data_IF_658281740355
#
_entry.id   IF_658281740355
#
_cell.length_a   1.000
_cell.length_b   1.000
_cell.length_c   1.000
_cell.angle_alpha   90.00
_cell.angle_beta   90.00
_cell.angle_gamma   90.00
#
_symmetry.space_group_name_H-M   'P 1'
#
loop_
_entity.id
_entity.type
_entity.pdbx_description
1 polymer ?
#
# COMPACT_ATOMS: atom_id res chain seq x y z
N UNK A 1 1.32 17.81 15.55
CA UNK A 1 2.16 18.54 15.60
C UNK A 1 2.84 18.29 14.10
N UNK A 2 2.84 18.94 13.12
CA UNK A 2 3.60 19.07 11.49
C UNK A 2 4.71 19.33 12.14
N UNK A 3 5.18 18.03 12.24
CA UNK A 3 7.10 18.40 12.51
C UNK A 3 7.89 18.79 11.04
N UNK A 4 7.17 19.43 9.74
CA UNK A 4 7.61 20.00 8.77
C UNK A 4 7.12 21.67 8.54
N UNK A 5 6.61 22.08 9.63
CA UNK A 5 6.07 23.69 9.25
C UNK A 5 7.40 24.75 9.96
N UNK A 6 7.72 25.38 8.86
CA UNK A 6 8.71 25.97 8.54
C UNK A 6 10.45 24.95 8.27
N UNK A 7 10.59 24.41 7.63
CA UNK A 7 11.35 23.75 7.23
C UNK A 7 12.25 24.34 5.73
N UNK A 8 12.59 25.09 5.22
CA UNK A 8 12.86 25.63 4.13
C UNK A 8 13.48 24.30 2.87
N UNK A 9 12.54 24.17 2.22
CA UNK A 9 12.97 22.81 1.04
C UNK A 9 14.17 23.53 0.53
N UNK A 10 15.42 22.60 -0.04
CA UNK A 10 16.24 22.98 -1.04
C UNK A 10 16.80 21.85 -1.66
N UNK A 11 17.19 22.35 -2.71
CA UNK A 11 17.53 21.51 -3.78
C UNK A 11 17.94 19.96 -3.49
N UNK A 12 18.54 19.68 -2.58
CA UNK A 12 19.31 18.57 -1.87
C UNK A 12 18.38 17.78 -1.31
N UNK A 13 17.34 18.56 -0.66
CA UNK A 13 15.56 17.65 -0.38
C UNK A 13 15.13 17.13 -1.54
N UNK A 14 15.08 17.54 -2.72
CA UNK A 14 14.43 17.40 -4.03
C UNK A 14 14.86 15.60 -4.41
N UNK A 15 16.44 15.93 -4.44
CA UNK A 15 17.27 14.95 -5.05
C UNK A 15 17.10 14.04 -4.23
N UNK A 16 16.99 14.32 -2.73
CA UNK A 16 16.90 12.73 -1.57
C UNK A 16 15.22 12.38 -2.44
N UNK A 17 14.64 12.64 -2.18
CA UNK A 17 13.34 11.92 -2.44
C UNK A 17 13.20 11.49 -3.56
N UNK A 18 13.94 12.28 -5.41
CA UNK A 18 13.83 11.38 -5.99
C UNK A 18 14.63 10.25 -6.28
N UNK A 19 15.54 10.30 -5.60
CA UNK A 19 16.40 8.49 -5.39
C UNK A 19 16.02 7.87 -4.08
N UNK A 20 14.60 8.08 -4.04
CA UNK A 20 14.58 6.70 -3.59
C UNK A 20 13.21 6.08 -4.00
N UNK A 21 12.86 6.69 -5.39
CA UNK A 21 11.71 6.13 -6.83
C UNK A 21 12.51 4.76 -6.82
N UNK A 22 11.83 4.08 -7.02
CA UNK A 22 12.30 2.90 -8.04
C UNK A 22 12.71 2.81 -9.43
N UNK A 23 12.30 3.72 -10.27
CA UNK A 23 12.25 3.74 -11.37
C UNK A 23 13.43 4.90 -11.65
N UNK A 24 13.93 5.62 -11.26
CA UNK A 24 15.17 6.73 -11.38
C UNK A 24 16.28 6.52 -11.07
N UNK A 25 16.45 5.94 -12.25
CA UNK A 25 17.83 5.56 -13.28
C UNK A 25 18.94 6.41 -13.62
N UNK A 26 18.64 7.55 -12.42
CA UNK A 26 19.70 9.09 -13.48
C UNK A 26 21.21 8.57 -12.53
N UNK A 27 22.44 8.62 -13.40
CA UNK A 27 23.40 9.02 -13.16
C UNK A 27 23.85 10.09 -11.73
N UNK A 28 24.41 9.96 -11.01
CA UNK A 28 24.78 10.69 -9.63
C UNK A 28 25.18 12.41 -10.18
N UNK A 29 24.36 13.81 -9.06
CA UNK A 29 24.96 14.55 -9.29
C UNK A 29 25.67 14.90 -10.09
N UNK A 30 25.68 16.09 -11.39
CA UNK A 30 26.84 16.73 -11.79
C UNK A 30 27.16 17.66 -11.47
N UNK A 31 28.47 17.78 -10.64
CA UNK A 31 29.18 18.54 -9.90
C UNK A 31 29.18 19.63 -10.64
N UNK A 32 28.03 20.93 -10.09
CA UNK A 32 28.64 22.53 -10.34
C UNK A 32 29.69 23.20 -9.75
N UNK A 33 30.10 22.60 -8.53
CA UNK A 33 31.56 22.94 -7.92
C UNK A 33 32.36 23.08 -8.54
N UNK A 34 33.26 22.42 -9.94
CA UNK A 34 33.93 23.08 -11.01
C UNK A 34 34.11 24.35 -11.44
N UNK A 35 34.28 25.05 -10.37
CA UNK A 35 34.95 26.65 -10.93
C UNK A 35 35.61 26.75 -12.32
N UNK A 36 35.06 27.25 -13.30
CA UNK A 36 34.99 27.11 -14.36
C UNK A 36 34.91 28.55 -14.74
N UNK A 37 35.82 29.03 -15.19
CA UNK A 37 35.40 30.68 -15.35
C UNK A 37 34.75 31.01 -16.50
N UNK A 38 33.44 31.56 -16.19
CA UNK A 38 33.13 32.23 -16.67
C UNK A 38 31.25 31.78 -17.27
N UNK A 39 31.35 30.51 -16.55
CA UNK A 39 29.71 29.88 -16.14
C UNK A 39 28.55 30.73 -15.55
N UNK A 40 28.24 32.06 -15.16
CA UNK A 40 27.15 32.40 -14.45
C UNK A 40 25.85 31.70 -14.85
N UNK A 41 24.92 30.90 -14.36
CA UNK A 41 24.28 30.11 -14.07
C UNK A 41 23.12 30.15 -15.18
N UNK A 42 23.17 31.52 -15.62
CA UNK A 42 22.43 32.44 -17.14
C UNK A 42 22.81 31.93 -18.63
N UNK A 43 23.90 30.91 -18.58
CA UNK A 43 24.10 29.88 -19.66
C UNK A 43 23.83 29.07 -20.09
N UNK A 44 22.76 28.34 -18.95
CA UNK A 44 22.54 26.69 -19.43
C UNK A 44 20.83 26.68 -20.18
N UNK A 45 20.95 27.79 -20.02
CA UNK A 45 19.42 28.42 -20.80
C UNK A 45 19.99 29.32 -21.64
N UNK A 46 20.57 29.75 -23.01
CA UNK A 46 20.77 30.28 -23.98
C UNK A 46 19.31 31.55 -24.33
N UNK A 47 19.35 32.88 -23.86
CA UNK A 47 18.86 33.39 -24.11
C UNK A 47 17.39 33.57 -25.20
N UNK A 48 16.61 33.16 -24.57
CA UNK A 48 15.38 33.01 -24.88
C UNK A 48 15.24 33.83 -26.87
N UNK A 49 15.07 32.84 -27.35
CA UNK A 49 15.22 33.75 -28.66
C UNK A 49 13.55 33.79 -28.93
N UNK A 50 12.61 33.73 -28.57
CA UNK A 50 11.17 33.55 -28.98
C UNK A 50 10.82 34.88 -28.20
N UNK A 51 10.41 35.89 -29.34
CA UNK A 51 9.72 37.28 -29.07
C UNK A 51 8.97 37.41 -27.93
N UNK A 52 8.61 37.46 -27.13
CA UNK A 52 7.56 37.86 -25.58
C UNK A 52 6.22 38.16 -26.54
N UNK A 53 5.14 37.41 -26.39
CA UNK A 53 4.00 37.77 -27.26
C UNK A 53 3.86 39.14 -26.53
N UNK A 54 3.50 40.28 -27.82
CA UNK A 54 2.83 41.49 -26.76
C UNK A 54 1.80 41.21 -25.80
N UNK A 55 2.10 41.76 -24.24
CA UNK A 55 1.36 41.91 -23.64
C UNK A 55 -0.27 43.01 -23.86
N UNK A 56 -1.27 42.37 -23.65
CA UNK A 56 -2.42 42.92 -23.89
C UNK A 56 -2.16 43.97 -23.12
N UNK A 57 -3.08 45.20 -23.76
CA UNK A 57 -3.19 46.47 -22.77
C UNK A 57 -3.60 46.38 -21.57
N UNK A 58 -2.97 46.35 -20.32
CA UNK A 58 -3.90 46.34 -19.25
C UNK A 58 -5.86 46.62 -19.59
N UNK A 59 -6.90 45.80 -19.39
CA UNK A 59 -8.17 46.54 -19.68
C UNK A 59 -8.66 47.51 -18.42
N UNK A 60 -8.74 48.50 -18.48
CA UNK A 60 -9.22 50.02 -17.89
C UNK A 60 -10.47 49.78 -16.97
N UNK A 61 -10.07 50.11 -16.24
CA UNK A 61 -11.40 49.82 -14.81
C UNK A 61 -12.65 50.26 -15.12
N UNK A 62 -13.19 48.57 -15.02
CA UNK A 62 -14.68 47.89 -15.46
C UNK A 62 -15.74 49.24 -14.68
N UNK A 63 -16.33 49.65 -15.15
CA UNK A 63 -17.93 49.96 -14.71
C UNK A 63 -18.98 48.52 -14.57
N UNK A 64 -19.23 48.27 -12.85
CA UNK A 64 -20.20 47.23 -12.56
C UNK A 64 -20.87 46.59 -13.14
N UNK A 65 -20.41 45.27 -13.75
CA UNK A 65 -21.39 44.31 -14.16
C UNK A 65 -22.05 43.36 -13.36
N UNK A 66 -23.56 43.21 -13.25
CA UNK A 66 -24.11 42.73 -12.70
C UNK A 66 -23.99 41.32 -13.09
N UNK A 67 -24.72 40.76 -11.99
CA UNK A 67 -24.93 38.63 -12.25
C UNK A 67 -24.45 38.59 -13.77
N UNK A 68 -23.57 37.43 -13.70
CA UNK A 68 -23.63 36.18 -14.87
C UNK A 68 -23.35 35.05 -13.74
N UNK A 69 -24.23 34.02 -13.62
CA UNK A 69 -23.66 33.16 -12.68
C UNK A 69 -22.89 32.35 -13.59
N UNK A 70 -21.41 32.16 -12.64
CA UNK A 70 -20.33 31.41 -13.73
C UNK A 70 -20.57 29.46 -13.38
N UNK A 71 -22.22 29.38 -13.97
CA UNK A 71 -21.70 27.80 -13.77
C UNK A 71 -21.13 27.18 -15.47
N UNK A 72 -19.75 27.10 -14.64
CA UNK A 72 -19.29 26.32 -15.51
C UNK A 72 -18.37 25.19 -14.30
N UNK A 73 -19.54 24.53 -14.55
CA UNK A 73 -19.33 22.72 -13.97
C UNK A 73 -18.11 22.25 -14.88
N UNK A 74 -17.23 21.66 -13.51
CA UNK A 74 -16.21 21.43 -13.63
C UNK A 74 -16.73 19.68 -13.42
N UNK A 75 -16.70 19.26 -14.56
CA UNK A 75 -17.67 17.92 -15.00
C UNK A 75 -16.09 16.91 -15.27
N UNK A 76 -15.22 17.20 -15.96
CA UNK A 76 -14.20 15.89 -15.53
C UNK A 76 -13.36 15.50 -14.56
N UNK A 77 -13.37 16.86 -12.95
CA UNK A 77 -12.43 16.33 -12.05
C UNK A 77 -13.31 15.51 -10.72
N UNK A 78 -14.71 15.20 -10.88
CA UNK A 78 -15.47 14.65 -10.67
C UNK A 78 -15.39 13.25 -10.97
N UNK A 79 -15.30 13.45 -12.66
CA UNK A 79 -15.50 11.81 -13.19
C UNK A 79 -13.91 10.99 -12.90
N UNK A 80 -13.04 11.77 -12.95
CA UNK A 80 -11.51 11.14 -12.34
C UNK A 80 -11.40 10.48 -11.09
N UNK A 81 -12.05 11.65 -10.30
CA UNK A 81 -11.67 11.34 -8.65
C UNK A 81 -12.48 9.69 -8.31
N UNK A 82 -14.11 9.55 -9.04
CA UNK A 82 -15.02 8.93 -9.37
C UNK A 82 -14.43 7.27 -9.76
N UNK A 83 -13.66 7.31 -11.03
CA UNK A 83 -12.59 5.98 -10.89
C UNK A 83 -11.41 5.48 -10.80
N UNK A 84 -10.65 6.89 -9.61
CA UNK A 84 -9.96 6.41 -8.68
C UNK A 84 -10.32 5.55 -7.66
N UNK A 85 -11.74 6.18 -7.08
CA UNK A 85 -12.30 5.47 -5.98
C UNK A 85 -12.59 4.17 -6.53
N UNK A 86 -13.24 3.89 -7.28
CA UNK A 86 -13.85 2.47 -7.74
C UNK A 86 -12.75 1.63 -7.99
N UNK A 87 -11.70 2.21 -8.72
CA UNK A 87 -10.27 1.39 -9.13
C UNK A 87 -9.69 0.68 -7.27
N UNK A 88 -9.73 1.56 -6.51
CA UNK A 88 -8.69 1.63 -4.97
C UNK A 88 -10.20 0.65 -4.29
N UNK A 89 -11.27 0.37 -4.68
CA UNK A 89 -12.35 -1.01 -4.07
C UNK A 89 -11.78 -1.58 -4.41
N UNK A 90 -11.97 -1.80 -5.95
CA UNK A 90 -11.86 -3.38 -6.45
C UNK A 90 -10.49 -3.77 -6.47
N UNK A 91 -9.35 -2.87 -5.82
CA UNK A 91 -7.92 -3.72 -5.74
C UNK A 91 -8.46 -3.75 -4.18
N UNK A 92 -8.89 -3.10 -3.45
CA UNK A 92 -9.14 -3.49 -1.84
C UNK A 92 -10.42 -5.12 -1.79
N UNK A 93 -10.76 -5.10 -2.38
CA UNK A 93 -11.85 -6.43 -2.87
C UNK A 93 -11.30 -7.31 -2.99
N UNK A 94 -10.53 -7.15 -4.14
CA UNK A 94 -9.09 -8.58 -4.79
C UNK A 94 -8.28 -8.55 -3.96
N UNK A 95 -7.28 -7.80 -2.64
CA UNK A 95 -6.55 -7.93 -1.78
C UNK A 95 -7.32 -8.76 -0.48
N UNK A 96 -8.68 -8.58 -0.24
CA UNK A 96 -9.57 -9.30 0.79
C UNK A 96 -9.69 -10.67 0.28
N UNK A 97 -10.23 -10.78 -1.11
CA UNK A 97 -10.77 -11.80 -1.62
C UNK A 97 -9.03 -12.82 -1.23
N UNK A 98 -7.99 -12.48 -1.73
CA UNK A 98 -6.91 -13.43 -1.50
C UNK A 98 -6.37 -13.77 -0.09
N UNK A 99 -6.67 -12.32 0.65
CA UNK A 99 -6.42 -12.86 1.91
C UNK A 99 -7.36 -13.69 2.99
N UNK A 100 -8.81 -13.54 2.62
CA UNK A 100 -9.47 -14.63 3.04
C UNK A 100 -9.47 -16.45 2.52
N UNK A 101 -8.92 -16.10 1.27
CA UNK A 101 -8.19 -17.51 0.92
C UNK A 101 -7.15 -17.81 1.17
N UNK A 102 -6.08 -17.34 1.62
CA UNK A 102 -5.42 -17.11 1.88
C UNK A 102 -5.33 -18.25 3.76
N UNK A 103 -5.99 -17.18 4.58
CA UNK A 103 -6.56 -17.79 6.10
C UNK A 103 -7.03 -18.56 5.95
N UNK A 104 -7.70 -19.09 4.95
CA UNK A 104 -8.67 -20.45 5.16
C UNK A 104 -7.96 -21.56 4.82
N UNK A 105 -6.84 -21.31 3.77
CA UNK A 105 -5.69 -22.30 4.14
C UNK A 105 -4.59 -22.72 4.89
N UNK A 106 -4.53 -21.47 5.32
CA UNK A 106 -3.80 -21.98 6.55
C UNK A 106 -4.32 -22.34 7.95
N UNK A 107 -5.87 -22.45 7.96
CA UNK A 107 -6.72 -22.59 9.16
C UNK A 107 -6.68 -24.48 8.83
N UNK A 108 -6.87 -24.73 7.26
CA UNK A 108 -7.05 -25.90 6.71
C UNK A 108 -5.68 -26.83 6.71
N UNK A 109 -4.63 -25.77 6.76
CA UNK A 109 -3.43 -26.76 7.24
C UNK A 109 -2.82 -26.90 8.39
N UNK A 110 -3.53 -26.31 9.08
CA UNK A 110 -3.32 -26.55 10.63
C UNK A 110 -3.99 -27.55 11.02
N UNK A 111 -5.16 -27.95 10.71
CA UNK A 111 -6.09 -28.86 11.27
C UNK A 111 -5.53 -30.34 10.40
N UNK A 112 -5.05 -30.33 9.58
CA UNK A 112 -4.66 -31.67 8.32
C UNK A 112 -2.92 -32.14 9.83
N UNK A 113 -2.46 -31.03 10.25
CA UNK A 113 -1.46 -31.02 11.11
C UNK A 113 -1.94 -31.73 12.10
N UNK A 114 -2.93 -31.11 12.91
CA UNK A 114 -3.22 -31.74 14.08
C UNK A 114 -4.24 -33.65 14.02
N UNK A 115 -4.58 -33.39 12.79
CA UNK A 115 -4.95 -34.77 12.40
C UNK A 115 -4.08 -36.07 12.22
N UNK A 116 -2.40 -35.38 11.20
CA UNK A 116 -1.18 -36.21 11.43
C UNK A 116 -0.82 -36.33 12.58
N UNK A 117 -0.82 -35.60 13.45
CA UNK A 117 -0.23 -35.49 14.80
C UNK A 117 -1.13 -36.59 15.18
N UNK A 118 -2.07 -37.29 15.31
CA UNK A 118 -2.97 -37.77 16.27
C UNK A 118 -3.08 -39.05 15.69
N UNK A 119 -2.17 -39.29 13.87
CA UNK A 119 -2.20 -40.45 13.65
C UNK A 119 -1.33 -41.03 14.09
N UNK A 120 -0.33 -40.77 14.58
CA UNK A 120 1.11 -40.88 14.96
C UNK A 120 1.35 -42.07 15.84
N UNK A 121 1.87 -43.35 15.63
CA UNK A 121 2.05 -44.33 16.83
C UNK A 121 2.86 -43.63 18.07
N UNK A 122 2.47 -44.32 19.33
CA UNK A 122 3.82 -43.94 20.15
C UNK A 122 4.31 -45.34 20.66
N UNK A 123 3.44 -46.18 20.11
CA UNK A 123 4.23 -47.56 20.58
C UNK A 123 5.75 -47.81 20.65
N UNK A 124 6.51 -47.00 19.73
CA UNK A 124 7.99 -47.50 19.36
C UNK A 124 8.85 -46.54 20.08
N UNK A 125 8.00 -45.86 21.33
CA UNK A 125 8.87 -44.59 22.36
C UNK A 125 8.93 -45.16 23.42
N UNK A 126 9.48 -44.05 24.90
CA UNK A 126 9.61 -44.69 25.81
C UNK A 126 8.65 -43.81 26.45
N UNK A 127 8.17 -44.51 27.96
CA UNK A 127 7.15 -44.11 28.18
C UNK A 127 6.46 -42.55 28.93
N UNK A 128 7.74 -42.10 29.16
CA UNK A 128 7.77 -40.31 29.06
C UNK A 128 7.16 -39.58 28.08
N UNK A 129 7.87 -39.45 26.74
CA UNK A 129 7.14 -39.11 25.39
C UNK A 129 6.13 -39.68 25.37
N UNK A 130 5.84 -40.77 25.16
CA UNK A 130 4.71 -41.34 24.44
C UNK A 130 3.31 -40.97 25.87
N UNK A 131 3.69 -40.55 27.11
CA UNK A 131 2.50 -39.50 28.31
C UNK A 131 2.68 -38.17 27.16
N UNK A 132 3.67 -37.81 27.42
CA UNK A 132 3.43 -36.26 26.78
C UNK A 132 2.71 -36.38 24.99
N UNK A 133 2.91 -37.05 24.26
CA UNK A 133 2.63 -37.00 23.00
C UNK A 133 0.84 -37.75 23.07
N UNK A 134 0.40 -38.94 24.29
CA UNK A 134 -0.95 -38.79 24.33
C UNK A 134 -1.73 -37.95 25.61
N UNK A 135 -1.27 -36.71 26.12
CA UNK A 135 -1.34 -35.86 26.88
C UNK A 135 -2.25 -34.89 25.52
N UNK A 136 -1.13 -34.40 24.68
CA UNK A 136 -1.25 -33.82 23.88
C UNK A 136 -2.74 -34.00 22.84
N UNK A 137 -2.21 -35.19 22.09
CA UNK A 137 -3.66 -35.97 21.86
C UNK A 137 -4.76 -35.71 22.26
N UNK A 138 -4.94 -35.81 23.55
CA UNK A 138 -6.06 -35.44 23.88
C UNK A 138 -6.44 -33.77 24.21
N UNK A 139 -5.49 -33.50 24.06
CA UNK A 139 -5.67 -31.96 24.18
C UNK A 139 -6.55 -31.24 22.76
N UNK A 140 -5.93 -32.34 21.37
CA UNK A 140 -6.12 -31.81 20.40
C UNK A 140 -7.49 -32.15 20.17
N UNK A 141 -7.93 -33.71 20.84
CA UNK A 141 -9.17 -34.05 20.35
C UNK A 141 -10.28 -33.00 21.33
N UNK A 142 -10.03 -32.42 22.43
CA UNK A 142 -10.90 -31.77 23.13
C UNK A 142 -11.25 -30.73 22.02
N UNK A 143 -10.23 -30.09 21.56
CA UNK A 143 -10.45 -28.73 21.03
C UNK A 143 -11.10 -29.19 19.44
N UNK A 144 -11.12 -30.37 19.10
CA UNK A 144 -11.93 -30.78 17.60
C UNK A 144 -13.34 -31.11 18.25
N UNK A 145 -13.57 -31.25 19.22
CA UNK A 145 -15.38 -31.66 19.87
C UNK A 145 -15.41 -30.40 19.89
N UNK A 146 -14.88 -29.00 20.55
CA UNK A 146 -15.75 -28.02 20.93
C UNK A 146 -15.57 -27.00 19.77
N UNK A 147 -14.54 -27.21 18.45
CA UNK A 147 -15.26 -26.60 17.19
C UNK A 147 -16.09 -27.12 16.44
N UNK A 148 -16.84 -28.27 16.86
CA UNK A 148 -17.83 -29.10 15.84
C UNK A 148 -18.98 -28.75 16.77
N UNK A 149 -18.97 -28.70 17.61
CA UNK A 149 -20.48 -28.70 18.13
C UNK A 149 -19.96 -30.14 19.04
N UNK A 150 -21.17 -30.12 20.10
CA UNK A 150 -21.72 -31.22 20.85
C UNK A 150 -22.85 -32.23 19.19
N UNK A 151 -22.12 -32.84 18.62
CA UNK A 151 -23.47 -34.20 17.95
C UNK A 151 -23.36 -34.83 19.56
N UNK A 152 -24.67 -34.87 19.59
CA UNK A 152 -25.24 -36.52 20.49
C UNK A 152 -24.30 -37.31 19.27
N UNK A 153 -23.98 -38.28 20.24
CA UNK A 153 -23.42 -39.59 20.05
C UNK A 153 -24.10 -40.78 20.43
N UNK A 154 -25.38 -40.87 19.93
CA UNK A 154 -26.01 -42.17 20.22
C UNK A 154 -25.38 -42.85 19.46
N UNK A 155 -24.45 -43.64 20.99
CA UNK A 155 -23.61 -45.07 20.85
C UNK A 155 -23.98 -45.96 19.74
N UNK A 156 -23.94 -46.15 19.00
CA UNK A 156 -24.11 -47.93 17.75
C UNK A 156 -22.94 -49.02 18.03
N UNK A 157 -23.45 -49.07 19.45
CA UNK A 157 -23.00 -50.43 19.74
C UNK A 157 -23.29 -51.81 18.39
N UNK A 158 -22.07 -52.05 17.88
CA UNK A 158 -22.04 -53.72 17.58
C UNK A 158 -20.47 -54.16 17.71
#
# INVERSE_FOLDING_TARGET
RDEHKGVAFCQEDAWAILKFLPKWDASEQVDLTGDVPGATQEDLFGHDAQPRPAGKPRPAKKTKSDATASTGGSSASTQFEELMEQELRLKRKAAERAFEVQSEKDRTLMRLEELRFLATSTKDLDDADAYWIKKQKRLIRNKMRNDLGEEDDEDEDE
#
